data_IF_077577204381
#
_entry.id   IF_077577204381
#
_cell.length_a   1.000
_cell.length_b   1.000
_cell.length_c   1.000
_cell.angle_alpha   90.00
_cell.angle_beta   90.00
_cell.angle_gamma   90.00
#
_symmetry.space_group_name_H-M   'P 1'
#
loop_
_entity.id
_entity.type
_entity.pdbx_description
1 polymer ?
#
# COMPACT_ATOMS: atom_id res chain seq x y z
N UNK A 1 -25.44 45.76 23.68
CA UNK A 1 -25.33 44.86 23.17
C UNK A 1 -25.70 44.59 21.94
N UNK A 2 -25.26 45.17 20.39
CA UNK A 2 -26.20 45.32 19.26
C UNK A 2 -26.72 43.73 19.00
N UNK A 3 -27.93 43.42 18.43
CA UNK A 3 -28.19 42.33 17.80
C UNK A 3 -27.45 41.98 16.66
N UNK A 4 -26.64 42.67 15.83
CA UNK A 4 -25.62 42.33 15.03
C UNK A 4 -25.02 41.23 15.56
N UNK A 5 -24.30 41.98 17.01
CA UNK A 5 -22.98 41.12 17.27
C UNK A 5 -23.83 39.73 17.78
N UNK A 6 -24.82 39.25 18.21
CA UNK A 6 -25.51 38.08 18.75
C UNK A 6 -25.61 37.20 17.46
N UNK A 7 -26.08 37.91 16.21
CA UNK A 7 -26.15 37.36 15.18
C UNK A 7 -25.03 36.44 14.53
N UNK A 8 -24.19 37.05 14.88
CA UNK A 8 -22.75 36.98 14.69
C UNK A 8 -21.97 36.09 15.57
N UNK A 9 -22.38 35.89 16.63
CA UNK A 9 -21.93 35.48 17.62
C UNK A 9 -22.23 33.44 17.28
N UNK A 10 -23.64 33.71 17.22
CA UNK A 10 -24.66 32.50 16.45
C UNK A 10 -23.83 31.90 15.20
N UNK A 11 -24.00 32.31 14.56
CA UNK A 11 -23.25 32.10 12.93
C UNK A 11 -21.35 31.47 13.27
N UNK A 12 -20.63 31.92 13.80
CA UNK A 12 -19.51 31.46 14.54
C UNK A 12 -19.57 30.17 15.43
N UNK A 13 -20.88 30.44 16.16
CA UNK A 13 -21.17 29.35 16.97
C UNK A 13 -21.12 27.60 15.83
N UNK A 14 -22.16 28.19 15.31
CA UNK A 14 -23.11 26.76 14.19
C UNK A 14 -21.43 26.49 13.43
N UNK A 15 -20.61 27.34 12.88
CA UNK A 15 -19.36 27.52 11.84
C UNK A 15 -18.20 26.49 12.52
N UNK A 16 -17.81 26.43 14.25
CA UNK A 16 -17.28 25.98 14.82
C UNK A 16 -17.94 24.32 14.89
N UNK A 17 -19.23 24.14 15.09
CA UNK A 17 -19.69 23.07 15.46
C UNK A 17 -19.30 22.11 14.31
N UNK A 18 -19.86 22.89 13.30
CA UNK A 18 -19.77 22.04 11.94
C UNK A 18 -18.29 21.63 11.06
N UNK A 19 -17.05 22.71 11.47
CA UNK A 19 -16.18 21.90 11.78
C UNK A 19 -15.48 21.12 12.56
N UNK A 20 -15.70 21.11 13.55
CA UNK A 20 -15.65 19.57 14.56
C UNK A 20 -16.59 18.56 14.01
N UNK A 21 -17.27 18.39 13.67
CA UNK A 21 -18.39 16.97 12.76
C UNK A 21 -17.51 16.66 11.24
N UNK A 22 -16.78 17.67 10.61
CA UNK A 22 -15.68 17.48 9.78
C UNK A 22 -14.64 16.39 10.32
N UNK A 23 -13.87 16.95 11.65
CA UNK A 23 -12.94 16.53 12.17
C UNK A 23 -13.08 14.79 12.97
N UNK A 24 -14.41 15.03 13.70
CA UNK A 24 -14.46 13.50 13.14
C UNK A 24 -14.45 12.78 12.80
N UNK A 25 -15.31 13.26 11.78
CA UNK A 25 -15.51 12.24 10.55
C UNK A 25 -14.27 11.79 9.62
N UNK A 26 -13.59 12.95 9.32
CA UNK A 26 -12.17 12.33 8.89
C UNK A 26 -11.61 11.43 9.53
N UNK A 27 -11.63 11.81 11.27
CA UNK A 27 -10.43 10.58 12.20
C UNK A 27 -11.08 9.50 11.81
N UNK A 28 -12.92 9.42 11.78
CA UNK A 28 -13.26 8.04 11.33
C UNK A 28 -12.84 7.48 10.24
N UNK A 29 -13.12 7.76 9.19
CA UNK A 29 -12.51 7.60 7.81
C UNK A 29 -10.67 6.76 7.78
N UNK A 30 -10.14 7.82 8.14
CA UNK A 30 -8.41 7.52 8.51
C UNK A 30 -8.31 6.18 9.20
N UNK A 31 -9.10 6.02 10.21
CA UNK A 31 -8.81 5.09 11.04
C UNK A 31 -9.60 4.16 10.32
N UNK A 32 -10.50 4.15 9.59
CA UNK A 32 -11.53 3.03 9.25
C UNK A 32 -9.95 2.27 7.70
N UNK A 33 -9.39 3.33 7.56
CA UNK A 33 -8.07 3.32 6.06
C UNK A 33 -7.15 2.72 6.88
N UNK A 34 -6.68 3.02 7.33
CA UNK A 34 -5.67 2.32 8.64
C UNK A 34 -6.03 0.94 9.09
N UNK A 35 -7.33 1.07 9.20
CA UNK A 35 -7.95 -0.43 9.57
C UNK A 35 -8.04 -1.53 8.65
N UNK A 36 -8.27 -1.36 7.71
CA UNK A 36 -8.39 -1.80 6.37
C UNK A 36 -6.86 -2.24 5.62
N UNK A 37 -6.00 -0.87 5.78
CA UNK A 37 -4.46 -1.82 5.42
C UNK A 37 -4.16 -2.85 6.55
N UNK A 38 -4.84 -2.84 7.51
CA UNK A 38 -3.34 -3.72 8.15
C UNK A 38 -4.58 -4.98 8.69
N UNK A 39 -5.78 -5.45 7.85
CA UNK A 39 -6.03 -6.70 7.78
C UNK A 39 -7.21 -6.54 8.96
N UNK A 40 -7.86 -5.80 9.13
CA UNK A 40 -8.93 -4.82 10.22
C UNK A 40 -8.11 -4.64 11.32
N UNK A 41 -7.13 -4.56 11.75
CA UNK A 41 -6.26 -4.12 12.82
C UNK A 41 -6.16 -2.98 13.02
N UNK A 42 -7.09 -2.18 14.45
CA UNK A 42 -5.78 -0.82 14.30
C UNK A 42 -4.50 -0.91 14.95
N UNK A 43 -3.71 -0.36 13.86
CA UNK A 43 -1.85 0.10 14.38
C UNK A 43 -1.70 0.35 15.14
N UNK A 44 -2.36 1.41 16.24
CA UNK A 44 -2.05 2.35 16.98
C UNK A 44 -3.40 1.50 18.63
N UNK A 45 -2.56 2.13 19.53
CA UNK A 45 -3.29 2.39 21.21
C UNK A 45 -3.43 0.56 21.34
N UNK A 46 -2.38 -0.26 21.15
CA UNK A 46 -2.65 -1.75 21.31
C UNK A 46 -3.77 -2.02 20.64
N UNK A 47 -4.30 -1.55 19.33
CA UNK A 47 -5.42 -2.59 18.61
C UNK A 47 -7.05 -2.09 19.33
N UNK A 48 -6.92 -1.39 20.21
CA UNK A 48 -7.95 -0.31 20.60
C UNK A 48 -8.26 0.65 19.74
N UNK A 49 -9.95 0.99 19.61
CA UNK A 49 -9.98 2.45 19.01
C UNK A 49 -11.08 2.52 20.07
N UNK A 50 -10.77 4.04 20.74
CA UNK A 50 -11.38 3.92 21.75
C UNK A 50 -12.25 5.51 21.97
N UNK A 51 -12.93 6.41 22.53
CA UNK A 51 -13.67 7.68 22.46
C UNK A 51 -12.20 8.95 22.58
N UNK A 52 -11.57 8.64 23.33
CA UNK A 52 -10.08 9.51 23.85
C UNK A 52 -9.67 9.69 22.45
N UNK A 53 -9.16 7.97 21.81
CA UNK A 53 -8.25 7.84 20.79
C UNK A 53 -8.53 8.56 19.39
N UNK A 54 -10.37 8.28 19.27
CA UNK A 54 -11.07 9.43 17.91
C UNK A 54 -10.84 10.89 18.43
N UNK A 55 -11.08 11.30 19.76
CA UNK A 55 -10.63 12.42 20.11
C UNK A 55 -9.28 12.73 19.31
N UNK A 56 -8.44 12.27 20.30
CA UNK A 56 -6.94 12.65 19.82
C UNK A 56 -6.79 12.81 18.05
N UNK A 57 -7.52 11.81 17.53
CA UNK A 57 -6.78 11.49 15.92
C UNK A 57 -8.25 12.68 15.23
N UNK A 58 -9.21 13.53 15.90
CA UNK A 58 -10.14 14.46 15.42
C UNK A 58 -9.23 15.32 15.68
N UNK A 59 -8.48 15.59 16.71
CA UNK A 59 -7.83 16.83 17.19
C UNK A 59 -8.66 18.70 18.27
N UNK A 60 -9.51 17.37 18.48
CA UNK A 60 -10.02 17.34 19.53
C UNK A 60 -9.93 17.27 21.16
N UNK A 61 -10.32 17.86 22.30
CA UNK A 61 -10.32 17.16 23.66
C UNK A 61 -11.25 16.06 23.76
N UNK A 62 -11.26 15.13 24.33
CA UNK A 62 -12.26 14.56 24.56
C UNK A 62 -13.46 14.82 25.10
N UNK A 63 -13.64 15.54 26.27
CA UNK A 63 -14.54 16.29 27.12
C UNK A 63 -15.73 16.98 26.09
N UNK A 64 -15.20 17.03 24.70
CA UNK A 64 -15.88 17.80 23.70
C UNK A 64 -17.19 17.02 23.36
N UNK A 65 -16.92 15.73 23.54
CA UNK A 65 -18.24 14.92 23.36
C UNK A 65 -19.06 14.70 24.51
N UNK A 66 -19.05 15.02 25.35
CA UNK A 66 -19.64 15.54 26.51
C UNK A 66 -20.23 16.54 27.10
N UNK A 67 -19.73 17.53 26.20
CA UNK A 67 -20.93 18.97 26.03
C UNK A 67 -22.24 18.66 26.03
N UNK A 68 -23.45 19.07 26.17
CA UNK A 68 -24.49 19.17 25.75
C UNK A 68 -25.06 19.69 24.59
N UNK A 69 -23.74 20.69 23.64
CA UNK A 69 -24.75 20.99 22.47
C UNK A 69 -23.98 19.69 21.66
N UNK A 70 -23.08 18.76 22.19
CA UNK A 70 -22.40 18.19 21.17
C UNK A 70 -23.21 16.41 21.14
N UNK A 71 -24.30 16.09 21.62
CA UNK A 71 -24.85 15.27 21.74
C UNK A 71 -25.10 14.06 21.02
N UNK A 72 -25.44 14.49 19.63
CA UNK A 72 -25.45 14.18 18.21
C UNK A 72 -23.97 13.57 17.51
N UNK A 73 -23.06 14.50 18.03
CA UNK A 73 -21.66 14.30 17.47
C UNK A 73 -21.21 12.94 18.56
N UNK A 74 -21.46 12.83 19.67
CA UNK A 74 -20.76 11.58 20.83
C UNK A 74 -22.13 10.51 20.50
N UNK A 75 -23.31 10.63 19.89
CA UNK A 75 -24.09 9.19 19.83
C UNK A 75 -24.14 8.48 18.32
N UNK A 76 -23.13 9.75 17.24
CA UNK A 76 -22.51 9.19 16.13
C UNK A 76 -21.13 8.73 16.27
N UNK A 77 -20.19 9.02 17.05
CA UNK A 77 -19.15 8.17 17.22
C UNK A 77 -19.38 6.75 18.21
N UNK A 78 -20.36 7.22 19.66
CA UNK A 78 -20.85 5.57 19.96
C UNK A 78 -21.19 4.64 18.92
N UNK A 79 -21.90 5.00 18.23
CA UNK A 79 -22.58 3.73 17.33
C UNK A 79 -21.37 3.42 16.61
N UNK A 80 -20.57 4.57 15.60
CA UNK A 80 -19.70 3.81 14.86
C UNK A 80 -18.49 2.88 15.86
N UNK A 81 -18.41 3.33 17.16
CA UNK A 81 -17.41 2.59 17.93
C UNK A 81 -18.09 0.82 18.14
N UNK A 82 -19.08 0.99 18.69
CA UNK A 82 -20.19 -0.40 18.42
C UNK A 82 -20.12 -1.09 17.51
N UNK A 83 -20.61 -0.31 16.58
CA UNK A 83 -20.49 -1.12 15.37
C UNK A 83 -19.03 -1.79 14.56
N UNK A 84 -17.83 -1.27 15.18
CA UNK A 84 -16.56 -1.73 15.15
C UNK A 84 -16.66 -2.40 16.18
N UNK A 85 -16.76 -2.69 17.67
CA UNK A 85 -16.84 -3.90 18.43
C UNK A 85 -17.36 -5.40 17.85
N UNK A 86 -18.41 -4.80 17.23
CA UNK A 86 -19.51 -5.80 16.76
C UNK A 86 -18.94 -6.82 15.51
N UNK A 87 -18.04 -6.15 14.56
CA UNK A 87 -17.30 -6.50 13.79
C UNK A 87 -16.34 -7.52 14.47
N UNK A 88 -15.85 -8.11 14.58
CA UNK A 88 -15.12 -9.07 15.63
C UNK A 88 -13.71 -9.09 15.72
N UNK A 89 -13.18 -8.00 14.68
CA UNK A 89 -11.88 -7.57 14.60
C UNK A 89 -11.10 -6.47 15.60
N UNK A 90 -12.15 -5.73 16.32
CA UNK A 90 -12.10 -4.38 17.14
C UNK A 90 -11.97 -4.42 18.35
N UNK A 91 -12.58 -5.60 19.09
CA UNK A 91 -11.51 -5.77 20.47
C UNK A 91 -10.35 -5.21 21.02
N UNK A 92 -9.56 -5.12 21.88
CA UNK A 92 -8.41 -5.20 22.06
C UNK A 92 -8.26 -6.57 22.45
N UNK A 93 -7.84 -7.30 21.27
CA UNK A 93 -7.41 -8.23 20.44
C UNK A 93 -6.15 -8.70 20.84
N UNK A 94 -6.07 -9.51 22.04
CA UNK A 94 -4.40 -9.88 22.17
C UNK A 94 -4.13 -10.34 21.50
N UNK A 95 -3.37 -9.55 21.14
CA UNK A 95 -2.35 -9.21 19.71
C UNK A 95 -1.88 -10.20 18.89
N UNK A 96 -2.69 -11.05 18.70
CA UNK A 96 -2.24 -12.63 17.79
C UNK A 96 -1.06 -12.44 17.36
N UNK A 97 -0.80 -11.59 16.37
CA UNK A 97 0.38 -11.75 16.11
C UNK A 97 1.04 -10.86 16.69
N UNK A 98 2.19 -10.54 17.71
CA UNK A 98 2.77 -9.88 17.94
C UNK A 98 3.58 -9.26 16.93
N UNK A 99 4.34 -7.87 17.84
CA UNK A 99 5.33 -6.94 16.81
C UNK A 99 6.51 -8.54 15.96
N UNK A 100 6.71 -9.24 16.85
CA UNK A 100 7.50 -9.82 16.32
C UNK A 100 7.32 -11.04 15.22
N UNK A 101 5.62 -11.37 15.33
CA UNK A 101 5.50 -12.09 14.19
C UNK A 101 4.90 -11.50 13.20
N UNK A 102 4.89 -9.56 13.25
CA UNK A 102 4.77 -8.93 11.64
C UNK A 102 6.02 -8.74 11.43
N UNK A 103 6.74 -8.57 12.22
CA UNK A 103 8.43 -8.62 11.87
C UNK A 103 8.24 -9.61 10.79
N UNK A 104 8.73 -11.21 11.60
CA UNK A 104 8.90 -12.06 10.80
C UNK A 104 8.14 -11.99 9.15
N UNK A 105 6.87 -11.75 9.51
CA UNK A 105 6.14 -11.62 7.51
C UNK A 105 6.88 -10.99 7.06
N UNK A 106 7.22 -9.94 7.63
CA UNK A 106 7.58 -8.65 6.87
C UNK A 106 9.28 -9.09 6.31
N UNK A 107 9.53 -9.53 6.97
CA UNK A 107 11.14 -10.34 6.86
C UNK A 107 10.96 -11.50 5.79
N UNK A 108 10.13 -12.57 5.82
CA UNK A 108 9.40 -13.49 4.97
C UNK A 108 9.41 -13.03 3.07
N UNK A 109 8.58 -12.21 3.56
CA UNK A 109 7.79 -11.04 2.38
C UNK A 109 9.17 -10.45 1.26
N UNK A 110 10.34 -9.77 2.70
CA UNK A 110 11.42 -9.24 2.00
C UNK A 110 12.38 -10.41 1.58
N UNK A 111 12.37 -11.33 2.37
CA UNK A 111 13.46 -12.26 1.71
C UNK A 111 12.82 -13.02 0.36
N UNK A 112 11.86 -13.04 0.42
CA UNK A 112 11.51 -13.79 -1.33
C UNK A 112 11.36 -12.57 -1.87
N UNK A 113 11.12 -11.89 -1.89
CA UNK A 113 11.77 -10.60 -2.96
C UNK A 113 13.03 -10.61 -3.15
N UNK A 114 14.10 -10.52 -2.20
CA UNK A 114 15.15 -10.67 -2.76
C UNK A 114 15.65 -11.81 -3.39
N UNK A 115 15.50 -13.10 -2.68
CA UNK A 115 15.69 -14.44 -3.88
C UNK A 115 15.11 -14.38 -5.39
N UNK A 116 13.70 -13.72 -5.31
CA UNK A 116 13.40 -13.91 -6.51
C UNK A 116 14.20 -12.75 -7.54
N UNK A 117 14.40 -11.47 -7.20
CA UNK A 117 15.73 -10.68 -7.38
C UNK A 117 16.68 -11.20 -8.16
N UNK A 118 17.49 -12.58 -7.31
CA UNK A 118 18.68 -12.32 -7.36
C UNK A 118 18.58 -13.68 -8.21
N UNK A 119 17.65 -14.56 -8.48
CA UNK A 119 17.15 -15.73 -9.33
C UNK A 119 17.17 -15.09 -11.30
N UNK A 120 16.51 -13.75 -10.92
CA UNK A 120 15.97 -13.15 -12.28
C UNK A 120 17.37 -12.25 -13.06
N UNK A 121 18.41 -12.09 -11.79
CA UNK A 121 19.56 -11.44 -12.48
C UNK A 121 20.64 -12.58 -12.58
N UNK A 122 20.17 -13.40 -12.07
CA UNK A 122 21.30 -15.15 -12.68
C UNK A 122 20.58 -15.25 -13.51
N UNK A 123 19.50 -15.41 -14.63
CA UNK A 123 19.14 -15.86 -15.69
C UNK A 123 18.98 -14.55 -16.33
N UNK A 124 19.25 -13.26 -16.21
CA UNK A 124 19.58 -12.22 -16.74
C UNK A 124 20.87 -12.26 -17.77
N UNK A 125 22.50 -12.77 -16.64
CA UNK A 125 23.43 -13.34 -16.64
C UNK A 125 23.49 -14.36 -17.62
N UNK A 126 22.77 -15.31 -17.31
CA UNK A 126 23.37 -16.60 -18.46
C UNK A 126 22.66 -16.17 -19.88
N UNK A 127 21.23 -15.27 -20.09
CA UNK A 127 21.03 -14.92 -21.24
C UNK A 127 21.77 -14.29 -22.18
N UNK A 128 22.40 -13.24 -21.62
CA UNK A 128 23.06 -12.84 -21.77
C UNK A 128 24.24 -13.05 -22.53
N UNK A 129 25.30 -14.25 -21.83
CA UNK A 129 26.19 -15.09 -21.71
C UNK A 129 25.98 -16.08 -23.27
N UNK A 130 24.32 -16.40 -23.40
CA UNK A 130 23.91 -17.11 -24.35
C UNK A 130 23.50 -16.04 -25.77
N UNK A 131 24.03 -15.36 -25.72
CA UNK A 131 23.32 -14.36 -26.22
C UNK A 131 24.60 -13.65 -27.22
N UNK A 132 25.96 -13.87 -26.23
CA UNK A 132 26.94 -13.39 -26.42
C UNK A 132 28.05 -14.25 -27.16
N UNK A 133 27.58 -15.90 -27.36
CA UNK A 133 28.05 -16.96 -27.80
C UNK A 133 27.45 -17.32 -29.29
N UNK A 134 25.83 -16.66 -29.17
CA UNK A 134 24.90 -17.16 -30.49
C UNK A 134 25.34 -16.02 -31.30
N UNK A 135 25.84 -14.65 -31.19
CA UNK A 135 26.15 -13.71 -32.33
C UNK A 135 27.52 -14.32 -32.45
N UNK A 136 28.50 -14.75 -31.58
CA UNK A 136 29.83 -15.57 -32.11
C UNK A 136 29.85 -16.26 -33.39
N UNK A 137 28.78 -17.40 -32.90
CA UNK A 137 28.78 -18.66 -33.88
C UNK A 137 27.86 -18.32 -35.25
N UNK A 138 26.76 -16.85 -35.00
CA UNK A 138 26.32 -16.30 -36.38
C UNK A 138 27.25 -15.73 -37.02
N UNK A 139 28.17 -14.60 -36.41
CA UNK A 139 29.45 -14.34 -37.31
C UNK A 139 30.24 -15.15 -38.44
N UNK A 140 30.76 -15.98 -36.77
CA UNK A 140 31.53 -17.10 -37.92
C UNK A 140 30.92 -18.23 -38.81
N UNK A 141 29.66 -18.38 -38.94
CA UNK A 141 28.84 -18.86 -40.17
C UNK A 141 28.94 -17.67 -41.26
N UNK A 142 28.63 -16.83 -41.06
CA UNK A 142 28.01 -15.61 -41.82
C UNK A 142 29.92 -15.54 -42.70
N UNK A 143 30.91 -15.71 -41.84
CA UNK A 143 32.23 -15.67 -42.81
C UNK A 143 32.43 -16.67 -43.48
N UNK A 144 32.13 -18.01 -43.12
CA UNK A 144 32.51 -19.50 -43.38
C UNK A 144 31.75 -18.93 -44.57
N UNK A 145 30.21 -18.81 -45.05
CA UNK A 145 29.31 -18.87 -46.26
C UNK A 145 30.19 -17.51 -47.30
N UNK A 146 30.75 -16.69 -47.14
CA UNK A 146 31.57 -15.95 -47.43
C UNK A 146 32.68 -16.45 -48.12
N UNK A 147 33.13 -16.90 -47.24
CA UNK A 147 34.38 -17.46 -48.31
C UNK A 147 34.48 -18.56 -48.73
N UNK A 148 32.94 -19.33 -48.55
CA UNK A 148 32.69 -20.65 -49.35
C UNK A 148 32.42 -19.93 -50.82
N UNK A 149 31.56 -19.12 -50.92
CA UNK A 149 31.09 -17.99 -52.24
C UNK A 149 32.04 -17.68 -53.16
N UNK A 150 33.14 -17.00 -52.59
CA UNK A 150 34.41 -16.72 -53.17
C UNK A 150 35.03 -18.01 -53.20
N UNK A 151 34.90 -19.23 -53.41
CA UNK A 151 35.89 -20.45 -53.80
C UNK A 151 35.32 -20.65 -55.00
N UNK A 152 36.07 -20.42 -56.17
CA UNK A 152 35.66 -20.91 -57.54
C UNK A 152 35.36 -22.23 -57.71
N UNK A 153 34.10 -22.56 -58.21
CA UNK A 153 33.35 -23.61 -59.02
C UNK A 153 33.38 -24.04 -59.55
N UNK A 154 34.34 -24.89 -60.48
CA UNK A 154 35.00 -24.97 -61.22
C UNK A 154 33.65 -26.42 -62.31
N UNK A 155 33.16 -25.91 -62.79
CA UNK A 155 32.23 -26.95 -63.46
C UNK A 155 32.52 -28.02 -64.19
N UNK A 156 31.94 -28.91 -63.92
CA UNK A 156 32.41 -30.21 -64.16
C UNK A 156 32.22 -30.38 -66.12
N UNK A 157 33.16 -30.74 -66.33
CA UNK A 157 32.73 -30.78 -68.09
C UNK A 157 31.71 -32.13 -68.09
N UNK A 158 31.38 -31.51 -69.46
CA UNK A 158 30.02 -32.86 -70.04
C UNK A 158 30.86 -33.51 -71.00
N UNK A 159 30.64 -35.14 -70.43
CA UNK A 159 31.17 -35.92 -71.37
C UNK A 159 30.67 -35.59 -72.24
N UNK A 160 30.79 -35.95 -73.52
CA UNK A 160 31.17 -36.10 -74.93
C UNK A 160 30.39 -37.58 -75.22
N UNK A 161 28.86 -37.44 -75.93
CA UNK A 161 28.71 -38.98 -76.45
C UNK A 161 29.53 -39.02 -77.81
#
# INVERSE_FOLDING_TARGET
MSEQHKIAALKRGAARTEKMFHQVEDAIRAIADEMAANDGIYPRNGGAVSMAELARRAGINEATFYKKDNTALKERASLWLEALKKKEAVGRMRVRKSFQQRAESWKEKYDALQNRHIITELQLQQLQAEHEKLQRDYGALLEQMRLGTATKITPIPKAKT
#
